data_IF_553552098677
#
_entry.id   IF_553552098677
#
_cell.length_a   1.000
_cell.length_b   1.000
_cell.length_c   1.000
_cell.angle_alpha   90.00
_cell.angle_beta   90.00
_cell.angle_gamma   90.00
#
_symmetry.space_group_name_H-M   'P 1'
#
loop_
_entity.id
_entity.type
_entity.pdbx_description
1 polymer ?
#
# COMPACT_ATOMS: atom_id res chain seq x y z
N UNK A 1 -18.58 10.13 11.06
CA UNK A 1 -17.23 10.84 10.08
C UNK A 1 -15.90 9.84 11.42
N UNK A 2 -14.99 9.80 10.08
CA UNK A 2 -13.62 9.08 10.70
C UNK A 2 -12.70 9.92 11.22
N UNK A 3 -11.91 9.68 11.80
CA UNK A 3 -11.04 10.20 13.03
C UNK A 3 -9.73 10.40 11.88
N UNK A 4 -9.39 11.13 11.57
CA UNK A 4 -7.88 11.22 10.22
C UNK A 4 -6.81 10.62 11.03
N UNK A 5 -6.61 11.57 11.88
CA UNK A 5 -5.22 11.64 13.15
C UNK A 5 -5.45 13.56 13.62
N UNK A 6 -3.81 13.50 13.94
CA UNK A 6 -3.84 14.98 14.70
C UNK A 6 -3.15 15.48 13.65
N UNK A 7 -3.02 17.24 13.24
CA UNK A 7 -2.10 17.80 12.54
C UNK A 7 -1.91 19.03 13.05
N UNK A 8 -0.48 19.69 13.23
CA UNK A 8 -0.29 21.16 13.26
C UNK A 8 -0.12 21.36 12.15
N UNK A 9 -0.64 22.84 12.14
CA UNK A 9 -0.61 23.74 10.76
C UNK A 9 0.70 24.41 10.97
N UNK A 10 1.17 24.48 10.13
CA UNK A 10 2.38 25.38 10.31
C UNK A 10 2.22 26.50 9.48
N UNK A 11 1.30 26.71 8.75
CA UNK A 11 1.35 28.30 8.20
C UNK A 11 0.18 28.07 6.62
N UNK A 12 0.38 29.28 5.83
CA UNK A 12 -0.45 29.35 4.81
C UNK A 12 0.86 28.61 3.51
N UNK A 13 0.76 27.57 2.73
CA UNK A 13 1.47 27.05 1.64
C UNK A 13 1.10 28.39 0.17
N UNK A 14 -0.58 28.19 -0.13
CA UNK A 14 -0.29 28.58 -1.41
C UNK A 14 -1.67 29.28 -1.56
N UNK A 15 -2.11 30.48 -2.24
CA UNK A 15 -3.34 30.64 -2.88
C UNK A 15 -3.68 30.33 -4.03
N UNK A 16 -4.65 29.77 -4.20
CA UNK A 16 -5.21 29.73 -5.86
C UNK A 16 -5.63 30.74 -6.00
N UNK A 17 -5.72 31.11 -7.71
CA UNK A 17 -6.95 32.23 -8.28
C UNK A 17 -7.90 32.59 -7.75
N UNK A 18 -8.72 31.41 -7.71
CA UNK A 18 -10.18 30.82 -7.56
C UNK A 18 -9.90 31.02 -5.59
N UNK A 19 -8.87 31.99 -5.00
CA UNK A 19 -9.21 31.92 -3.53
C UNK A 19 -9.03 31.04 -2.41
N UNK A 20 -9.04 29.83 -3.00
CA UNK A 20 -8.21 28.70 -2.22
C UNK A 20 -7.49 28.52 -1.19
N UNK A 21 -7.23 28.43 -0.35
CA UNK A 21 -6.19 28.47 0.13
C UNK A 21 -5.88 26.76 1.19
N UNK A 22 -3.87 26.65 0.42
CA UNK A 22 -3.51 25.12 0.84
C UNK A 22 -2.64 25.45 2.41
N UNK A 23 -2.97 24.68 3.33
CA UNK A 23 -2.37 25.10 4.21
C UNK A 23 -1.02 23.83 4.65
N UNK A 24 -0.17 24.18 5.08
CA UNK A 24 0.92 23.17 5.30
C UNK A 24 0.62 22.76 6.59
N UNK A 25 0.44 21.22 6.82
CA UNK A 25 0.55 20.58 7.77
C UNK A 25 1.95 19.62 8.10
N UNK A 26 1.75 19.47 9.64
CA UNK A 26 2.41 18.35 10.50
C UNK A 26 1.85 17.00 11.22
N UNK A 27 1.71 15.83 10.23
CA UNK A 27 1.33 14.59 11.02
C UNK A 27 1.91 15.21 12.43
N UNK A 28 1.09 14.34 13.76
CA UNK A 28 1.64 14.59 14.87
C UNK A 28 1.21 13.14 15.77
N UNK A 29 2.03 12.31 16.22
CA UNK A 29 2.21 11.16 16.73
C UNK A 29 0.85 10.39 17.84
N UNK A 30 0.32 11.39 17.73
CA UNK A 30 -0.55 11.97 18.90
C UNK A 30 -1.70 11.12 18.67
N UNK A 31 -2.27 10.07 19.38
CA UNK A 31 -3.61 9.20 18.76
C UNK A 31 -2.53 8.37 17.39
N UNK A 32 -1.91 8.54 16.66
CA UNK A 32 -1.76 7.43 15.28
C UNK A 32 -2.43 6.43 15.61
N UNK A 33 -2.66 5.58 16.85
CA UNK A 33 -2.90 4.01 16.42
C UNK A 33 -4.89 4.19 15.95
N UNK A 34 -5.69 5.53 16.54
CA UNK A 34 -6.79 5.03 16.40
C UNK A 34 -6.94 5.83 14.50
N UNK A 35 -6.13 6.47 13.99
CA UNK A 35 -6.48 7.10 12.68
C UNK A 35 -7.22 6.25 11.79
N UNK A 36 -8.19 6.54 11.19
CA UNK A 36 -9.34 5.77 10.43
C UNK A 36 -9.74 4.92 10.87
N UNK A 37 -9.54 4.38 12.39
CA UNK A 37 -10.26 3.41 13.23
C UNK A 37 -11.45 4.04 14.00
N UNK A 38 -11.39 5.24 14.25
CA UNK A 38 -12.33 5.63 15.36
C UNK A 38 -13.66 6.45 14.10
N UNK A 39 -14.77 6.22 14.50
CA UNK A 39 -15.99 6.91 13.87
C UNK A 39 -16.15 7.54 15.28
N UNK A 40 -16.25 8.69 15.18
CA UNK A 40 -16.80 10.62 15.42
C UNK A 40 -18.52 10.31 15.11
N UNK A 41 -19.18 11.10 15.59
CA UNK A 41 -20.51 11.70 15.46
C UNK A 41 -20.26 13.32 15.52
N UNK A 42 -20.10 13.32 14.15
CA UNK A 42 -19.66 14.69 13.65
C UNK A 42 -20.35 15.77 13.67
N UNK A 43 -21.80 15.44 13.97
CA UNK A 43 -23.41 15.73 14.19
C UNK A 43 -24.08 16.32 12.86
N UNK A 44 -25.32 16.39 13.11
CA UNK A 44 -26.35 16.39 11.90
C UNK A 44 -26.61 17.56 10.72
N UNK A 45 -26.75 17.50 9.79
CA UNK A 45 -26.93 18.29 8.62
C UNK A 45 -26.70 19.48 8.63
N UNK A 46 -26.93 20.09 10.09
CA UNK A 46 -26.85 21.74 9.97
C UNK A 46 -25.07 21.94 10.52
N UNK A 47 -24.65 20.98 10.71
CA UNK A 47 -22.71 20.99 10.93
C UNK A 47 -22.03 20.43 9.68
N UNK A 48 -22.31 20.86 8.28
CA UNK A 48 -21.88 20.52 7.47
C UNK A 48 -20.46 21.19 7.54
N UNK A 49 -20.20 21.82 8.27
CA UNK A 49 -18.82 22.91 8.40
C UNK A 49 -17.80 22.06 8.25
N UNK A 50 -16.90 21.40 7.73
CA UNK A 50 -15.41 20.99 7.75
C UNK A 50 -14.88 21.31 8.75
N UNK A 51 -14.93 22.39 9.00
CA UNK A 51 -14.49 22.77 10.66
C UNK A 51 -14.98 22.92 11.77
N UNK A 52 -14.43 22.32 12.80
CA UNK A 52 -15.39 22.82 14.17
C UNK A 52 -14.38 22.79 14.81
N UNK A 53 -14.41 23.70 16.37
CA UNK A 53 -13.43 24.17 16.86
C UNK A 53 -13.79 22.59 17.97
N UNK A 54 -12.08 22.66 18.56
CA UNK A 54 -11.66 21.38 19.25
C UNK A 54 -12.32 21.35 20.64
N UNK A 55 -12.42 22.69 21.21
CA UNK A 55 -13.54 22.72 22.32
C UNK A 55 -15.04 22.11 22.50
N UNK A 56 -15.30 21.43 21.21
CA UNK A 56 -17.00 20.71 21.19
C UNK A 56 -16.45 19.27 21.17
N UNK A 57 -17.28 18.95 22.43
CA UNK A 57 -16.75 17.16 22.13
C UNK A 57 -17.21 16.66 21.45
N UNK A 58 -17.23 15.47 20.85
CA UNK A 58 -17.32 14.42 19.91
C UNK A 58 -17.61 13.07 20.93
N UNK A 59 -18.61 12.70 20.29
CA UNK A 59 -19.27 11.27 21.01
C UNK A 59 -18.59 10.23 19.84
N UNK A 60 -17.79 9.60 20.35
CA UNK A 60 -17.21 8.40 19.50
C UNK A 60 -18.41 7.06 19.55
N UNK A 61 -18.37 6.64 18.06
CA UNK A 61 -19.71 6.07 18.02
C UNK A 61 -19.00 4.40 17.91
N UNK A 62 -17.72 4.42 17.41
CA UNK A 62 -16.99 3.27 17.31
C UNK A 62 -15.85 3.30 17.25
N UNK A 63 -14.93 2.36 17.48
CA UNK A 63 -13.58 1.82 17.83
C UNK A 63 -13.80 0.75 16.56
N UNK A 64 -13.30 0.95 15.23
CA UNK A 64 -13.12 -0.43 14.30
C UNK A 64 -11.59 -1.32 15.38
N UNK A 65 -11.85 -2.16 15.15
CA UNK A 65 -10.71 -3.04 15.61
C UNK A 65 -9.90 -3.61 14.60
N UNK A 66 -8.47 -3.59 14.18
CA UNK A 66 -8.24 -4.07 12.93
C UNK A 66 -7.30 -3.33 11.82
N UNK A 67 -8.60 -2.14 10.69
CA UNK A 67 -8.12 -1.84 9.52
C UNK A 67 -7.61 -0.74 9.96
N UNK A 68 -6.19 0.04 10.21
CA UNK A 68 -6.26 1.03 9.94
C UNK A 68 -6.41 1.70 8.69
N UNK A 69 -7.14 2.03 8.09
CA UNK A 69 -6.98 2.73 6.78
C UNK A 69 -5.94 3.84 6.68
N UNK A 70 -4.99 3.69 6.28
CA UNK A 70 -3.85 4.58 5.83
C UNK A 70 -4.35 5.07 4.63
N UNK A 71 -4.18 6.66 4.66
CA UNK A 71 -4.21 7.31 3.20
C UNK A 71 -2.59 7.69 2.35
N UNK A 72 -2.40 6.04 1.91
CA UNK A 72 -1.12 5.99 0.95
C UNK A 72 -1.82 6.29 -0.42
N UNK A 73 -1.41 7.38 -0.99
CA UNK A 73 -1.81 8.34 -2.32
C UNK A 73 -0.81 7.30 -2.91
N UNK A 74 -1.71 6.81 -4.08
CA UNK A 74 -0.78 5.96 -5.53
C UNK A 74 -0.14 7.22 -6.19
N UNK A 75 1.46 7.54 -6.39
CA UNK A 75 2.19 8.63 -7.19
C UNK A 75 1.70 8.23 -8.79
N UNK A 76 3.25 7.27 -9.19
CA UNK A 76 3.58 6.98 -10.34
C UNK A 76 4.09 5.44 -9.67
N UNK A 77 3.72 4.38 -11.05
CA UNK A 77 4.20 3.13 -10.65
C UNK A 77 5.50 2.94 -10.59
N UNK A 78 6.35 3.78 -10.87
CA UNK A 78 7.95 4.02 -10.22
C UNK A 78 8.03 4.14 -9.33
N UNK A 79 7.51 5.17 -8.14
CA UNK A 79 7.72 5.14 -6.98
C UNK A 79 6.90 4.05 -5.69
N UNK A 80 6.64 3.41 -6.22
CA UNK A 80 5.84 2.35 -5.49
C UNK A 80 6.95 1.64 -4.78
N UNK A 81 6.74 1.46 -3.50
CA UNK A 81 7.46 0.91 -2.50
C UNK A 81 6.55 0.67 -1.51
N UNK A 82 6.14 -0.64 -1.12
CA UNK A 82 5.30 -0.86 -0.01
C UNK A 82 5.89 -1.54 0.77
N UNK A 83 5.67 -1.64 2.49
CA UNK A 83 6.09 -2.43 2.96
C UNK A 83 4.68 -3.45 2.97
N UNK A 84 4.70 -4.60 4.26
CA UNK A 84 3.92 -5.78 3.97
C UNK A 84 2.16 -4.94 5.09
N UNK A 85 2.47 -4.21 5.59
CA UNK A 85 1.22 -3.31 6.13
C UNK A 85 0.67 -2.45 5.18
N UNK A 86 1.36 -1.43 4.43
CA UNK A 86 0.70 -0.96 3.77
C UNK A 86 0.33 -1.62 2.64
N UNK A 87 0.58 -3.02 1.98
CA UNK A 87 -0.13 -3.45 0.68
C UNK A 87 -1.20 -4.37 1.10
N UNK A 88 -1.25 -5.03 2.45
CA UNK A 88 -2.44 -5.45 3.42
C UNK A 88 -3.58 -4.84 3.81
N UNK A 89 -2.89 -3.20 3.68
CA UNK A 89 -3.67 -2.25 4.52
C UNK A 89 -5.02 -2.00 3.11
N UNK A 90 -3.93 -1.74 1.76
CA UNK A 90 -4.46 -1.17 0.64
C UNK A 90 -5.15 -2.71 0.08
N UNK A 91 -5.15 -4.15 -0.25
CA UNK A 91 -6.03 -4.80 0.07
C UNK A 91 -6.78 -4.76 0.71
N UNK A 92 -6.89 -4.87 1.84
CA UNK A 92 -8.45 -5.40 3.21
C UNK A 92 -9.07 -4.12 3.13
N UNK A 93 -8.66 -3.30 2.56
CA UNK A 93 -9.50 -1.78 2.95
C UNK A 93 -10.32 -1.39 0.78
N UNK A 94 -10.11 -2.77 0.06
CA UNK A 94 -10.25 -2.22 -0.96
C UNK A 94 -10.18 -1.11 -1.49
N UNK A 95 -8.91 -0.51 -1.26
CA UNK A 95 -8.75 1.03 -2.02
C UNK A 95 -8.58 0.96 -2.99
N UNK A 96 -9.99 1.85 -3.69
CA UNK A 96 -10.05 1.90 -4.99
C UNK A 96 -9.21 2.78 -5.87
N UNK A 97 -8.37 3.62 -5.83
CA UNK A 97 -7.23 4.06 -6.48
C UNK A 97 -6.23 3.17 -6.82
N UNK A 98 -5.25 2.42 -5.57
CA UNK A 98 -4.63 1.40 -5.76
C UNK A 98 -5.35 0.77 -6.52
N UNK A 99 -6.26 -0.06 -6.41
CA UNK A 99 -7.27 -1.32 -6.78
C UNK A 99 -6.36 -0.91 -8.66
N UNK A 100 -7.53 0.09 -9.31
CA UNK A 100 -7.72 0.64 -10.71
C UNK A 100 -6.13 0.80 -11.16
N UNK A 101 -5.19 1.27 -10.67
CA UNK A 101 -3.92 1.58 -11.37
C UNK A 101 -3.44 0.12 -11.30
N UNK A 102 -3.47 -0.62 -10.16
CA UNK A 102 -2.58 -1.92 -10.62
C UNK A 102 -3.30 -2.76 -10.92
N UNK A 103 -4.72 -2.62 -11.39
CA UNK A 103 -5.48 -3.43 -12.39
C UNK A 103 -5.22 -2.96 -14.22
N UNK A 104 -4.85 -1.52 -13.76
CA UNK A 104 -4.83 -1.22 -15.39
C UNK A 104 -3.51 -1.44 -16.25
N UNK A 105 -2.46 -2.59 -15.51
CA UNK A 105 -1.34 -2.56 -15.97
C UNK A 105 -0.82 -4.29 -15.58
N UNK A 106 -0.33 -4.79 -16.45
CA UNK A 106 0.60 -5.78 -16.17
C UNK A 106 1.84 -5.94 -15.98
N UNK A 107 2.91 -6.22 -15.12
CA UNK A 107 4.31 -5.81 -14.77
C UNK A 107 5.15 -6.92 -14.23
N UNK A 108 6.38 -6.57 -14.34
CA UNK A 108 7.68 -6.94 -13.32
C UNK A 108 7.66 -6.56 -11.90
N UNK A 109 7.49 -6.97 -10.67
CA UNK A 109 7.45 -6.74 -9.39
C UNK A 109 8.84 -7.52 -9.13
N UNK A 110 9.25 -6.81 -7.76
CA UNK A 110 10.31 -7.23 -6.96
C UNK A 110 9.58 -7.56 -5.32
N UNK A 111 10.22 -8.25 -4.74
CA UNK A 111 10.27 -8.39 -3.15
C UNK A 111 11.29 -8.21 -2.66
N UNK A 112 11.81 -7.08 -1.91
CA UNK A 112 13.09 -6.92 -1.02
C UNK A 112 12.84 -7.93 0.43
N UNK A 113 13.89 -7.83 0.63
CA UNK A 113 13.72 -8.61 1.93
C UNK A 113 14.79 -8.01 2.64
N UNK A 114 14.72 -6.40 3.38
CA UNK A 114 15.34 -5.91 4.40
C UNK A 114 16.35 -6.56 5.37
N UNK A 115 16.10 -7.45 6.00
CA UNK A 115 17.06 -8.42 7.09
C UNK A 115 18.56 -8.76 6.27
N UNK A 116 18.45 -8.99 5.04
CA UNK A 116 19.57 -9.63 4.46
C UNK A 116 19.65 -9.56 2.52
N UNK A 117 18.95 -8.12 2.45
CA UNK A 117 19.48 -7.48 1.13
C UNK A 117 18.86 -9.14 -0.27
N UNK A 118 18.06 -10.08 0.52
CA UNK A 118 17.75 -10.76 -0.82
C UNK A 118 16.47 -10.32 -1.42
N UNK A 119 16.34 -10.57 -3.08
CA UNK A 119 15.46 -10.37 -3.60
C UNK A 119 14.57 -11.61 -4.38
N UNK A 120 13.15 -11.23 -4.44
CA UNK A 120 12.58 -12.22 -5.12
C UNK A 120 12.09 -11.40 -6.60
N UNK A 121 11.36 -11.85 -7.69
CA UNK A 121 11.11 -11.21 -8.65
C UNK A 121 10.09 -11.89 -9.22
N UNK A 122 9.32 -11.40 -9.51
CA UNK A 122 7.86 -12.27 -9.85
C UNK A 122 7.38 -11.27 -11.49
N UNK A 123 6.78 -11.95 -12.25
CA UNK A 123 5.48 -11.01 -13.14
C UNK A 123 3.81 -11.41 -12.63
N UNK A 124 3.48 -10.40 -13.08
CA UNK A 124 1.99 -10.53 -12.96
C UNK A 124 1.55 -10.31 -14.53
N UNK A 125 0.29 -11.08 -15.14
CA UNK A 125 -0.38 -11.40 -16.25
C UNK A 125 -1.50 -11.27 -16.05
N UNK A 126 -2.43 -11.16 -16.93
CA UNK A 126 -3.92 -11.32 -17.08
C UNK A 126 -4.84 -10.35 -16.95
N UNK A 127 -5.97 -10.42 -16.67
CA UNK A 127 -7.43 -9.59 -16.71
C UNK A 127 -6.92 -8.73 -15.09
N UNK A 128 -6.40 -8.98 -14.26
CA UNK A 128 -6.66 -8.39 -12.77
C UNK A 128 -4.84 -7.83 -12.80
N UNK A 129 -4.28 -8.25 -14.13
CA UNK A 129 -3.01 -7.00 -13.55
C UNK A 129 -2.07 -7.53 -12.42
N UNK A 130 -1.30 -6.33 -12.01
CA UNK A 130 -0.40 -6.82 -10.55
C UNK A 130 -0.91 -6.29 -9.60
N UNK A 131 -2.45 -6.22 -9.75
CA UNK A 131 -3.35 -6.01 -8.85
C UNK A 131 -3.44 -7.40 -7.73
N UNK A 132 -4.35 -8.03 -9.07
CA UNK A 132 -4.80 -9.49 -8.58
C UNK A 132 -3.25 -10.47 -8.10
N UNK A 133 -2.56 -10.22 -8.33
CA UNK A 133 -0.91 -10.69 -7.60
C UNK A 133 -0.94 -10.21 -6.80
N UNK A 134 -1.04 -9.06 -6.36
CA UNK A 134 -0.48 -8.30 -4.63
C UNK A 134 -1.65 -8.66 -4.11
N UNK A 135 -2.78 -8.78 -4.21
CA UNK A 135 -3.66 -8.99 -3.59
C UNK A 135 -3.53 -10.89 -3.11
N UNK A 136 -2.72 -11.97 -3.69
CA UNK A 136 -2.61 -13.42 -3.43
C UNK A 136 -1.40 -12.74 -2.27
N UNK A 137 -0.54 -11.97 -2.42
CA UNK A 137 0.54 -11.56 -1.58
C UNK A 137 -0.21 -11.16 0.33
N UNK A 138 -1.14 -10.26 -0.40
CA UNK A 138 -1.89 -10.05 1.28
C UNK A 138 -2.64 -11.00 1.77
N UNK A 139 -3.30 -11.80 0.86
CA UNK A 139 -4.45 -13.15 1.64
C UNK A 139 -3.46 -13.80 2.40
N UNK A 140 -2.23 -14.44 1.46
CA UNK A 140 -1.31 -15.30 1.78
C UNK A 140 -0.16 -15.22 3.17
N UNK A 141 -0.72 -13.66 3.89
CA UNK A 141 0.55 -13.61 4.73
C UNK A 141 1.92 -13.08 4.28
N UNK A 142 2.17 -12.61 2.73
CA UNK A 142 2.85 -12.31 2.02
C UNK A 142 3.89 -13.29 1.36
N UNK A 143 3.45 -14.85 1.30
CA UNK A 143 4.18 -15.50 0.22
C UNK A 143 4.32 -15.51 -0.89
N UNK A 144 2.75 -15.53 -1.35
CA UNK A 144 2.17 -15.51 -2.52
C UNK A 144 2.32 -16.56 -3.46
N UNK A 145 2.48 -17.76 -2.46
CA UNK A 145 2.93 -19.34 -2.85
C UNK A 145 3.95 -19.87 -3.71
N UNK A 146 5.35 -18.48 -3.45
CA UNK A 146 6.34 -18.43 -3.77
C UNK A 146 6.85 -19.91 -2.70
N UNK A 147 7.23 -20.64 -3.18
CA UNK A 147 7.88 -21.94 -1.95
C UNK A 147 8.92 -21.30 -1.13
N UNK A 148 10.07 -20.41 -1.49
CA UNK A 148 11.12 -19.76 -0.20
C UNK A 148 10.56 -19.01 0.85
N UNK A 149 9.18 -18.15 0.12
CA UNK A 149 9.04 -17.65 0.58
C UNK A 149 7.81 -18.01 1.97
N UNK A 150 7.39 -19.61 1.35
CA UNK A 150 6.24 -19.97 1.76
C UNK A 150 7.40 -20.84 3.25
N UNK A 151 8.33 -21.18 3.04
CA UNK A 151 8.99 -22.12 4.52
C UNK A 151 9.83 -21.07 5.20
N UNK A 152 9.65 -19.54 4.55
CA UNK A 152 10.25 -18.56 6.05
C UNK A 152 9.33 -18.17 6.81
N UNK A 153 7.51 -18.03 6.49
CA UNK A 153 6.66 -17.18 6.90
C UNK A 153 6.05 -18.88 7.65
N UNK A 154 6.63 -19.54 7.22
CA UNK A 154 5.79 -21.32 8.13
C UNK A 154 6.99 -20.98 9.98
N UNK A 155 7.98 -20.67 9.11
CA UNK A 155 8.82 -20.69 10.44
C UNK A 155 8.68 -19.33 11.50
N UNK A 156 7.91 -17.96 10.65
CA UNK A 156 8.09 -16.78 11.54
C UNK A 156 6.67 -16.10 10.91
N UNK A 157 6.02 -16.66 11.13
CA UNK A 157 4.49 -15.78 10.83
C UNK A 157 4.82 -14.50 10.57
N UNK A 158 5.24 -13.66 11.35
CA UNK A 158 5.26 -12.38 11.51
C UNK A 158 6.32 -11.74 10.42
N UNK A 159 7.24 -12.39 9.87
CA UNK A 159 8.13 -12.22 8.92
C UNK A 159 7.77 -11.16 7.47
N UNK A 160 6.89 -11.36 7.16
CA UNK A 160 6.61 -10.38 6.13
C UNK A 160 6.03 -9.09 6.46
N UNK A 161 5.53 -8.83 8.07
CA UNK A 161 5.52 -7.58 8.29
C UNK A 161 6.55 -6.90 8.67
N UNK A 162 7.48 -7.71 9.19
CA UNK A 162 9.24 -6.62 9.53
C UNK A 162 9.69 -6.80 8.57
N UNK A 163 10.13 -7.47 7.46
CA UNK A 163 10.53 -7.66 6.81
C UNK A 163 10.87 -7.11 5.39
N UNK A 164 9.63 -7.39 4.50
CA UNK A 164 9.28 -7.84 3.01
C UNK A 164 8.57 -5.99 2.33
N UNK A 165 8.90 -5.99 1.75
CA UNK A 165 8.99 -4.97 0.77
C UNK A 165 8.68 -5.22 -1.08
N UNK A 166 7.54 -4.53 -1.11
CA UNK A 166 6.80 -5.10 -2.63
C UNK A 166 7.22 -3.55 -3.45
N UNK A 167 7.85 -3.63 -4.77
CA UNK A 167 8.03 -2.30 -5.96
C UNK A 167 7.86 -3.21 -6.98
N UNK A 168 7.87 -2.05 -7.89
CA UNK A 168 7.87 -1.94 -9.73
C UNK A 168 8.62 -1.97 -10.71
N UNK A 169 9.21 -2.99 -11.33
CA UNK A 169 10.04 -2.75 -11.80
C UNK A 169 9.79 -2.13 -13.34
N UNK A 170 8.76 -2.61 -13.97
CA UNK A 170 8.40 -2.88 -15.09
C UNK A 170 7.04 -2.94 -15.45
N UNK A 171 6.29 -1.84 -16.20
CA UNK A 171 5.14 -2.16 -16.59
C UNK A 171 4.73 -2.15 -18.04
N UNK A 172 3.81 -2.79 -18.06
CA UNK A 172 3.33 -2.94 -19.57
C UNK A 172 1.84 -3.15 -19.75
N UNK A 173 1.31 -3.02 -20.66
CA UNK A 173 -0.46 -3.29 -21.24
C UNK A 173 -0.60 -4.76 -20.92
N UNK A 174 -2.15 -5.04 -20.55
CA UNK A 174 -2.85 -6.26 -20.64
C UNK A 174 -2.58 -7.13 -21.54
N UNK A 175 -3.10 -6.47 -22.73
CA UNK A 175 -2.12 -7.31 -24.02
C UNK A 175 -1.23 -8.29 -24.26
N UNK A 176 -0.24 -7.60 -23.28
CA UNK A 176 1.02 -8.64 -24.00
C UNK A 176 0.68 -10.28 -23.46
N UNK A 177 1.37 -11.03 -24.07
CA UNK A 177 1.38 -11.97 -24.28
C UNK A 177 1.79 -12.67 -22.70
N UNK A 178 1.63 -13.77 -22.29
CA UNK A 178 2.24 -14.27 -21.25
C UNK A 178 3.75 -15.30 -21.51
N UNK A 179 3.73 -15.45 -22.80
CA UNK A 179 5.54 -15.19 -22.78
C UNK A 179 6.42 -14.07 -23.04
N UNK A 180 5.85 -13.20 -23.44
CA UNK A 180 6.72 -12.02 -23.20
C UNK A 180 6.84 -11.63 -21.98
N UNK A 181 5.97 -11.94 -20.81
CA UNK A 181 6.01 -11.49 -19.31
C UNK A 181 6.69 -12.45 -18.92
N UNK A 182 7.12 -13.87 -18.98
CA UNK A 182 7.85 -14.36 -18.31
C UNK A 182 9.24 -14.44 -18.63
N UNK A 183 9.64 -14.04 -20.68
CA UNK A 183 10.93 -13.37 -20.80
C UNK A 183 11.70 -12.34 -19.89
N UNK A 184 10.49 -11.41 -19.45
CA UNK A 184 10.71 -10.06 -18.83
C UNK A 184 11.20 -10.50 -17.42
N UNK A 185 10.80 -10.91 -16.96
CA UNK A 185 10.70 -11.58 -15.61
C UNK A 185 12.06 -12.19 -15.61
N UNK A 186 12.58 -13.34 -16.53
CA UNK A 186 13.78 -13.95 -16.42
C UNK A 186 14.86 -13.43 -16.93
N UNK A 187 14.45 -12.28 -17.62
CA UNK A 187 15.67 -10.90 -17.53
C UNK A 187 16.21 -10.86 -16.50
N UNK A 188 14.94 -10.17 -15.33
CA UNK A 188 15.08 -8.97 -14.48
C UNK A 188 16.12 -10.38 -13.50
N UNK A 189 15.60 -11.68 -13.31
CA UNK A 189 16.33 -12.17 -12.61
C UNK A 189 17.55 -12.67 -12.78
N UNK A 190 17.82 -12.58 -14.19
CA UNK A 190 19.57 -12.69 -14.15
C UNK A 190 19.97 -11.67 -13.98
N UNK A 191 19.33 -10.13 -14.20
CA UNK A 191 20.12 -8.82 -14.27
C UNK A 191 20.39 -8.63 -12.59
N UNK A 192 19.21 -9.49 -12.27
CA UNK A 192 19.59 -9.77 -10.33
C UNK A 192 19.88 -10.28 -9.65
N UNK A 193 20.57 -11.45 -10.38
CA UNK A 193 21.28 -12.64 -9.82
C UNK A 193 20.52 -13.20 -8.51
N UNK A 194 19.10 -13.08 -8.84
CA UNK A 194 18.17 -13.61 -7.89
C UNK A 194 17.78 -15.17 -7.56
N UNK A 195 18.08 -15.90 -8.87
CA UNK A 195 18.29 -17.58 -8.66
C UNK A 195 19.18 -17.92 -7.61
N UNK A 196 20.28 -17.14 -7.96
CA UNK A 196 21.60 -17.37 -7.19
C UNK A 196 21.95 -17.03 -5.60
N UNK A 197 21.24 -15.46 -5.46
CA UNK A 197 21.22 -15.00 -4.11
C UNK A 197 19.83 -14.57 -3.63
N UNK A 198 18.65 -14.42 -4.42
CA UNK A 198 17.96 -14.44 -3.98
C UNK A 198 16.68 -15.70 -3.87
N UNK A 199 15.42 -15.19 -3.91
CA UNK A 199 14.37 -16.22 -3.49
C UNK A 199 13.35 -16.61 -4.97
N UNK A 200 14.10 -16.67 -5.79
CA UNK A 200 13.64 -17.27 -7.34
C UNK A 200 14.64 -18.45 -7.33
N UNK A 201 13.71 -19.54 -7.50
CA UNK A 201 14.70 -21.05 -7.84
C UNK A 201 14.66 -21.59 -9.31
N UNK A 202 13.87 -20.87 -10.32
CA UNK A 202 13.99 -21.05 -11.62
C UNK A 202 14.10 -19.97 -12.32
#
# INVERSE_FOLDING_TARGET
>A
SRFAGVYQILGEDKKTSEGKVFVKVKALNIFKQFGGRVLVDWGGMAAQRWLQWFKNDKNIIQIDEGIIRMMIPFKTYNDVLLDFKELKNIVDTDNAEWREKLKAVNGIYGISDKSNGKLYIGSAYGEEGIWGRWKDYAETKGHGNNDMLVDIIKQNPDYAWDNLQWFILETFSLDVTDAYAVERENLYKLKLCTRRFGYNKN
#
